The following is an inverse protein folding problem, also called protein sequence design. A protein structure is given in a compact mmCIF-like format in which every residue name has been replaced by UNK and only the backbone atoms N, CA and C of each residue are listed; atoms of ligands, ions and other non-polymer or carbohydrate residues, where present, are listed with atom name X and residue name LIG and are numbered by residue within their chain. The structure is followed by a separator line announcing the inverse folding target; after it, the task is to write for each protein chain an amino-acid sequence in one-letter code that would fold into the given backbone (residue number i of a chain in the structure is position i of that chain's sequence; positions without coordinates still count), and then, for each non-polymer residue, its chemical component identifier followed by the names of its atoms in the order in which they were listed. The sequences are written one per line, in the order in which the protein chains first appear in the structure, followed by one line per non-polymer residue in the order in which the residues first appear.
data_IF_280674820218
#
_entry.id   IF_280674820218
#
_cell.length_a   1.000
_cell.length_b   1.000
_cell.length_c   1.000
_cell.angle_alpha   90.00
_cell.angle_beta   90.00
_cell.angle_gamma   90.00
#
_symmetry.space_group_name_H-M   'P 1'
#
loop_
_entity.id
_entity.type
_entity.pdbx_description
1 polymer ?
#
# COMPACT_ATOMS: atom_id res chain seq x y z
N UNK A 1 12.20 69.52 -84.83
CA UNK A 1 10.25 69.48 -84.43
C UNK A 1 10.52 67.94 -84.14
N UNK A 2 10.17 67.15 -85.61
CA UNK A 2 10.43 65.06 -85.53
C UNK A 2 11.37 64.27 -84.49
N UNK A 3 12.25 64.56 -83.62
CA UNK A 3 12.34 64.11 -82.66
C UNK A 3 11.87 64.01 -81.27
N UNK A 4 10.84 65.46 -81.09
CA UNK A 4 10.65 65.80 -79.77
C UNK A 4 8.84 64.74 -79.81
N UNK A 5 8.62 64.42 -81.31
CA UNK A 5 7.32 63.97 -81.10
C UNK A 5 7.29 62.60 -80.59
N UNK A 6 8.52 61.88 -81.15
CA UNK A 6 8.92 60.35 -81.16
C UNK A 6 8.70 59.97 -79.72
N UNK A 7 9.88 60.88 -78.68
CA UNK A 7 9.98 60.90 -77.26
C UNK A 7 8.73 60.98 -76.23
N UNK A 8 7.79 61.51 -76.76
CA UNK A 8 6.67 62.32 -76.29
C UNK A 8 5.46 61.07 -76.58
N UNK A 9 5.84 60.13 -77.67
CA UNK A 9 5.07 59.30 -78.08
C UNK A 9 5.95 57.51 -77.23
N UNK A 10 7.05 57.80 -77.23
CA UNK A 10 7.86 56.86 -76.71
C UNK A 10 7.33 56.87 -75.10
N UNK A 11 7.11 57.76 -74.23
CA UNK A 11 6.84 58.52 -73.29
C UNK A 11 5.17 57.85 -73.10
N UNK A 12 4.50 58.57 -73.54
CA UNK A 12 2.83 57.60 -73.50
C UNK A 12 3.18 56.55 -73.56
N UNK A 13 3.58 55.84 -74.30
CA UNK A 13 3.41 54.33 -74.82
C UNK A 13 4.05 53.70 -73.73
N UNK A 14 5.43 53.68 -72.93
CA UNK A 14 5.98 53.59 -71.44
C UNK A 14 4.80 53.94 -70.60
N UNK A 15 4.23 54.38 -70.33
CA UNK A 15 3.33 54.91 -69.67
C UNK A 15 1.77 54.17 -69.26
N UNK A 16 1.67 53.73 -70.28
CA UNK A 16 0.49 53.01 -70.85
C UNK A 16 0.78 51.56 -70.66
N UNK A 17 2.00 51.20 -70.97
CA UNK A 17 2.38 49.94 -70.99
C UNK A 17 2.79 49.79 -69.06
N UNK A 18 3.29 50.72 -68.36
CA UNK A 18 3.11 50.20 -66.89
C UNK A 18 1.23 50.55 -66.36
N UNK A 19 0.27 51.25 -66.82
CA UNK A 19 -0.66 51.33 -66.04
C UNK A 19 -1.37 49.63 -67.16
N UNK A 20 -1.52 49.67 -68.06
CA UNK A 20 -1.68 48.01 -68.24
C UNK A 20 -1.36 46.58 -67.17
N UNK A 21 -0.32 47.33 -66.80
CA UNK A 21 0.54 45.87 -65.88
C UNK A 21 -0.29 46.10 -64.44
N UNK A 22 -0.88 46.74 -64.26
CA UNK A 22 -1.41 47.24 -63.09
C UNK A 22 -2.63 47.03 -62.48
N UNK A 23 -3.30 45.56 -63.71
CA UNK A 23 -4.50 45.00 -63.68
C UNK A 23 -4.62 44.25 -62.22
N UNK A 24 -4.41 44.19 -61.25
CA UNK A 24 -4.68 43.13 -59.47
C UNK A 24 -4.94 41.89 -60.17
N UNK A 25 -3.45 40.94 -60.27
CA UNK A 25 -3.82 39.52 -59.53
C UNK A 25 -4.20 39.53 -58.46
N UNK A 26 -4.51 39.78 -57.85
CA UNK A 26 -5.38 39.57 -56.55
C UNK A 26 -6.41 38.69 -56.59
N UNK A 27 -7.08 38.46 -57.52
CA UNK A 27 -8.17 37.99 -57.81
C UNK A 27 -8.55 36.37 -57.90
N UNK A 28 -6.80 35.48 -58.34
CA UNK A 28 -6.69 34.37 -59.00
C UNK A 28 -6.99 32.62 -57.96
N UNK A 29 -6.18 33.61 -56.78
CA UNK A 29 -6.44 32.77 -55.41
C UNK A 29 -7.20 32.26 -55.16
N UNK A 30 -8.62 32.72 -55.24
CA UNK A 30 -10.38 33.02 -54.76
C UNK A 30 -10.15 31.61 -55.19
N UNK A 31 -10.25 31.54 -57.08
CA UNK A 31 -10.52 30.03 -57.46
C UNK A 31 -10.09 28.32 -57.23
N UNK A 32 -8.61 28.55 -56.75
CA UNK A 32 -7.56 27.61 -55.76
C UNK A 32 -8.21 26.90 -54.80
N UNK A 33 -9.60 28.37 -54.16
CA UNK A 33 -9.71 27.48 -53.12
C UNK A 33 -11.41 27.02 -52.90
N UNK A 34 -11.80 26.55 -53.74
CA UNK A 34 -13.11 25.85 -53.94
C UNK A 34 -14.41 26.57 -53.20
N UNK A 35 -14.77 28.08 -52.73
CA UNK A 35 -15.28 28.09 -52.29
C UNK A 35 -15.76 27.61 -50.36
N UNK A 36 -14.23 27.65 -50.19
CA UNK A 36 -14.34 27.26 -48.79
C UNK A 36 -13.24 27.78 -47.98
N UNK A 37 -13.48 28.57 -47.10
CA UNK A 37 -13.00 29.08 -46.61
C UNK A 37 -12.65 28.37 -45.44
N UNK A 38 -12.04 27.37 -44.30
CA UNK A 38 -11.60 26.89 -43.16
C UNK A 38 -11.99 27.66 -42.25
N UNK A 39 -12.92 27.74 -41.59
CA UNK A 39 -13.36 28.88 -40.15
C UNK A 39 -12.42 27.92 -39.07
N UNK A 40 -11.86 28.46 -38.39
CA UNK A 40 -11.50 27.14 -36.97
C UNK A 40 -11.50 28.09 -36.00
N UNK A 41 -12.66 28.09 -35.29
CA UNK A 41 -12.80 28.39 -33.67
C UNK A 41 -11.44 28.47 -33.09
N UNK A 42 -11.32 29.36 -32.09
CA UNK A 42 -10.27 29.43 -30.78
C UNK A 42 -9.81 27.81 -30.41
N UNK A 43 -8.91 27.57 -29.97
CA UNK A 43 -8.27 26.52 -28.92
C UNK A 43 -8.41 26.40 -28.09
N UNK A 44 -8.73 25.54 -26.83
CA UNK A 44 -8.49 25.51 -25.33
C UNK A 44 -6.94 25.81 -25.14
N UNK A 45 -6.59 25.89 -23.98
CA UNK A 45 -5.40 26.53 -23.05
C UNK A 45 -4.83 25.80 -22.23
N UNK A 46 -3.94 25.17 -21.44
CA UNK A 46 -3.63 24.66 -20.68
C UNK A 46 -4.28 23.02 -20.31
N UNK A 47 -4.78 22.33 -21.41
CA UNK A 47 -5.21 21.07 -21.47
C UNK A 47 -4.59 20.43 -20.65
N UNK A 48 -4.85 19.55 -19.62
CA UNK A 48 -4.37 18.70 -18.44
C UNK A 48 -5.54 17.38 -18.22
N UNK A 49 -5.12 16.27 -18.14
CA UNK A 49 -5.73 15.31 -17.54
C UNK A 49 -5.36 14.58 -16.13
N UNK A 50 -5.97 14.12 -15.18
CA UNK A 50 -5.94 14.11 -14.25
C UNK A 50 -6.48 12.61 -13.85
N UNK A 51 -5.57 11.53 -13.80
CA UNK A 51 -5.80 10.00 -13.46
C UNK A 51 -6.27 10.00 -12.39
N UNK A 52 -7.36 8.94 -12.15
CA UNK A 52 -8.41 8.22 -11.11
C UNK A 52 -9.03 6.93 -10.84
N UNK A 53 -9.83 6.22 -10.60
CA UNK A 53 -9.75 4.88 -10.05
C UNK A 53 -10.76 4.79 -11.47
N UNK A 54 -11.20 4.28 -12.48
CA UNK A 54 -11.68 4.58 -13.48
C UNK A 54 -12.99 5.39 -13.73
N UNK A 55 -11.40 6.46 -13.94
CA UNK A 55 -11.94 7.77 -14.42
C UNK A 55 -11.15 8.69 -14.41
N UNK A 56 -11.28 9.96 -14.57
CA UNK A 56 -10.26 11.21 -15.35
C UNK A 56 -10.88 12.27 -15.28
N UNK A 57 -10.21 13.00 -14.47
CA UNK A 57 -10.26 15.03 -14.54
C UNK A 57 -9.71 15.68 -15.48
N UNK A 58 -10.65 15.78 -16.76
CA UNK A 58 -10.00 16.72 -17.81
C UNK A 58 -10.02 18.50 -17.63
N UNK A 59 -9.28 19.02 -17.43
CA UNK A 59 -9.27 20.37 -17.18
C UNK A 59 -8.23 20.78 -18.10
N UNK A 60 -9.42 22.31 -18.92
CA UNK A 60 -8.51 23.23 -19.30
C UNK A 60 -9.12 24.63 -18.90
N UNK A 61 -8.00 26.00 -19.78
CA UNK A 61 -8.90 26.94 -19.86
C UNK A 61 -9.15 27.57 -21.24
N UNK A 62 -10.59 28.02 -21.39
CA UNK A 62 -11.27 28.05 -22.60
C UNK A 62 -11.02 29.86 -23.35
N UNK A 63 -11.17 30.07 -24.61
CA UNK A 63 -10.27 30.79 -25.42
C UNK A 63 -11.50 31.76 -25.07
N UNK A 64 -10.64 33.02 -25.67
CA UNK A 64 -11.87 34.15 -25.54
C UNK A 64 -12.24 34.55 -26.73
N UNK A 65 -12.50 33.65 -28.00
CA UNK A 65 -13.30 33.60 -28.57
C UNK A 65 -14.44 33.70 -28.72
N UNK A 66 -15.45 34.46 -28.62
CA UNK A 66 -17.11 34.55 -28.23
C UNK A 66 -17.76 33.44 -29.23
N UNK A 67 -17.52 33.21 -30.43
CA UNK A 67 -18.06 31.97 -31.09
C UNK A 67 -17.93 30.09 -30.66
N UNK A 68 -17.00 30.13 -30.05
CA UNK A 68 -17.05 28.79 -29.30
C UNK A 68 -18.13 28.45 -28.83
N UNK A 69 -19.29 27.55 -29.10
CA UNK A 69 -20.30 27.06 -27.98
C UNK A 69 -20.45 26.09 -27.48
N UNK A 70 -19.27 24.88 -27.71
CA UNK A 70 -18.93 23.75 -27.02
C UNK A 70 -17.74 23.38 -26.94
N UNK A 71 -17.27 22.38 -26.61
CA UNK A 71 -16.01 21.73 -26.50
C UNK A 71 -16.28 19.94 -26.34
N UNK A 72 -15.66 19.20 -27.08
CA UNK A 72 -15.69 17.82 -27.17
C UNK A 72 -14.47 17.16 -27.06
N UNK A 73 -14.80 16.74 -25.69
CA UNK A 73 -13.32 15.84 -25.44
C UNK A 73 -13.74 14.54 -26.05
N UNK A 74 -12.38 13.57 -26.63
CA UNK A 74 -12.71 12.42 -27.16
C UNK A 74 -11.83 11.20 -26.27
N UNK A 75 -11.38 9.66 -26.49
CA UNK A 75 -11.05 9.06 -26.13
C UNK A 75 -11.35 7.73 -26.59
N UNK A 76 -10.81 6.85 -26.44
CA UNK A 76 -10.59 5.06 -27.18
C UNK A 76 -10.71 5.34 -28.46
N UNK A 77 -9.28 6.27 -29.00
CA UNK A 77 -9.01 6.56 -30.05
C UNK A 77 -10.05 7.08 -30.94
N UNK A 78 -10.94 8.05 -30.54
CA UNK A 78 -11.87 8.71 -31.15
C UNK A 78 -13.57 8.20 -31.41
N UNK A 79 -13.46 6.99 -30.87
CA UNK A 79 -14.62 6.08 -30.75
C UNK A 79 -15.79 6.90 -29.48
N UNK A 80 -15.29 7.44 -29.06
CA UNK A 80 -15.88 7.80 -27.51
C UNK A 80 -16.07 9.00 -27.42
N UNK A 81 -16.60 10.01 -27.00
CA UNK A 81 -16.42 11.07 -26.70
C UNK A 81 -17.50 11.99 -25.57
N UNK A 82 -17.52 13.14 -25.33
CA UNK A 82 -18.05 13.92 -24.08
C UNK A 82 -18.16 15.47 -24.50
N UNK A 83 -19.76 15.65 -24.92
CA UNK A 83 -19.42 17.27 -25.63
C UNK A 83 -20.08 17.86 -24.00
N UNK A 84 -19.19 18.93 -24.02
CA UNK A 84 -19.43 19.94 -22.69
C UNK A 84 -19.58 21.55 -23.43
N UNK A 85 -20.73 22.18 -23.10
CA UNK A 85 -20.98 23.37 -23.50
C UNK A 85 -19.99 24.45 -22.65
N UNK A 86 -20.11 25.32 -23.93
CA UNK A 86 -19.11 26.48 -23.46
C UNK A 86 -19.55 27.27 -22.48
N UNK A 87 -19.27 27.84 -21.07
CA UNK A 87 -19.62 27.87 -19.88
C UNK A 87 -19.46 29.33 -19.93
N UNK A 88 -18.00 29.71 -19.93
CA UNK A 88 -17.28 30.54 -20.43
C UNK A 88 -16.16 31.14 -21.46
N UNK A 89 -16.04 32.42 -21.75
CA UNK A 89 -14.78 32.74 -22.52
C UNK A 89 -13.72 33.53 -21.95
N UNK A 90 -13.82 33.31 -20.56
CA UNK A 90 -12.92 34.25 -19.87
C UNK A 90 -11.61 33.44 -19.96
N UNK A 91 -10.74 33.43 -19.90
CA UNK A 91 -9.08 32.83 -20.08
C UNK A 91 -8.44 32.67 -18.95
N UNK A 92 -9.36 33.58 -17.61
CA UNK A 92 -8.32 33.13 -16.47
C UNK A 92 -9.43 32.12 -16.07
N UNK A 93 -10.49 31.36 -16.57
CA UNK A 93 -11.69 30.56 -16.12
C UNK A 93 -10.97 29.14 -16.31
N UNK A 94 -11.35 28.08 -15.37
CA UNK A 94 -10.92 26.79 -15.83
C UNK A 94 -12.26 26.12 -15.72
N UNK A 95 -12.01 25.39 -17.09
CA UNK A 95 -13.12 24.25 -17.49
C UNK A 95 -12.73 23.35 -16.62
N UNK A 96 -13.54 22.19 -15.94
CA UNK A 96 -13.11 20.95 -15.79
C UNK A 96 -14.62 19.87 -15.59
N UNK A 97 -13.85 18.97 -16.37
CA UNK A 97 -15.10 17.92 -16.50
C UNK A 97 -14.38 16.76 -16.25
N UNK A 98 -15.35 15.93 -15.15
CA UNK A 98 -14.90 14.41 -14.93
C UNK A 98 -15.51 13.42 -15.72
N UNK A 99 -14.87 12.35 -16.26
CA UNK A 99 -15.26 11.54 -17.17
C UNK A 99 -14.67 10.13 -16.34
N UNK A 100 -16.30 9.71 -16.10
CA UNK A 100 -16.07 8.21 -14.91
C UNK A 100 -16.93 6.69 -15.96
N UNK A 101 -16.51 5.50 -15.81
CA UNK A 101 -16.97 4.37 -16.03
C UNK A 101 -15.45 4.11 -17.38
N UNK A 102 -14.90 4.91 -17.35
CA UNK A 102 -13.71 4.48 -18.06
C UNK A 102 -12.98 3.29 -17.73
N UNK A 103 -11.89 1.96 -18.36
CA UNK A 103 -11.63 0.89 -18.39
C UNK A 103 -10.43 1.32 -18.27
N UNK A 104 -9.74 0.24 -17.43
CA UNK A 104 -8.45 0.83 -16.99
C UNK A 104 -7.67 0.35 -18.06
N UNK A 105 -6.75 1.23 -17.73
CA UNK A 105 -6.09 1.00 -19.61
C UNK A 105 -5.28 2.53 -20.03
N UNK A 106 -4.26 2.48 -20.64
CA UNK A 106 -3.60 3.85 -21.39
C UNK A 106 -3.91 4.35 -22.16
N UNK A 107 -4.87 5.48 -22.49
CA UNK A 107 -5.29 5.88 -23.47
C UNK A 107 -4.86 7.98 -23.37
N UNK A 108 -5.31 7.97 -25.01
CA UNK A 108 -4.96 9.47 -25.19
C UNK A 108 -6.35 10.33 -25.07
N UNK A 109 -6.42 11.58 -24.89
CA UNK A 109 -7.43 12.67 -24.37
C UNK A 109 -7.20 13.57 -25.75
N UNK A 110 -7.89 13.79 -26.95
CA UNK A 110 -8.84 14.73 -27.37
C UNK A 110 -9.40 15.97 -27.04
N UNK A 111 -9.26 17.14 -27.12
CA UNK A 111 -10.10 18.22 -27.12
C UNK A 111 -10.37 19.39 -28.63
N UNK A 112 -11.41 19.17 -28.75
CA UNK A 112 -12.03 20.19 -29.90
C UNK A 112 -12.82 21.12 -29.22
N UNK A 113 -12.79 22.76 -29.87
CA UNK A 113 -13.68 23.54 -29.54
C UNK A 113 -14.59 23.65 -31.07
N UNK A 114 -15.92 23.81 -30.79
CA UNK A 114 -17.18 23.85 -31.45
C UNK A 114 -17.73 24.95 -31.58
N UNK A 115 -17.63 26.15 -32.56
CA UNK A 115 -18.59 26.84 -33.17
C UNK A 115 -20.05 26.32 -33.25
N UNK A 116 -21.41 27.20 -33.50
CA UNK A 116 -22.77 27.36 -33.88
C UNK A 116 -22.75 26.64 -35.05
N UNK A 117 -22.07 26.51 -35.88
CA UNK A 117 -22.28 26.38 -37.76
C UNK A 117 -21.37 24.54 -37.57
N UNK A 118 -20.33 24.17 -36.51
CA UNK A 118 -19.79 22.74 -36.37
C UNK A 118 -18.66 22.91 -36.95
N UNK A 119 -17.93 24.44 -37.34
CA UNK A 119 -17.11 23.97 -37.88
C UNK A 119 -15.82 23.58 -36.14
N UNK A 120 -14.68 23.25 -36.64
CA UNK A 120 -13.53 22.74 -35.09
C UNK A 120 -12.63 23.39 -35.03
N UNK A 121 -12.05 23.57 -33.85
CA UNK A 121 -10.89 24.49 -33.99
C UNK A 121 -9.51 22.86 -33.89
N UNK A 122 -8.35 23.27 -34.12
CA UNK A 122 -7.15 23.06 -34.05
C UNK A 122 -6.98 21.48 -33.09
N UNK A 123 -6.54 20.41 -33.27
CA UNK A 123 -6.30 19.82 -32.35
C UNK A 123 -5.53 19.72 -31.03
N UNK A 124 -5.98 19.60 -29.52
CA UNK A 124 -4.98 19.36 -28.64
C UNK A 124 -5.15 18.25 -27.74
N UNK A 125 -3.66 18.08 -27.72
CA UNK A 125 -4.04 16.05 -26.79
C UNK A 125 -3.14 16.39 -26.16
N UNK A 126 -3.80 15.43 -24.84
CA UNK A 126 -2.59 14.64 -23.61
C UNK A 126 -2.43 13.06 -24.00
N UNK A 127 -1.12 12.79 -24.25
CA UNK A 127 -1.30 11.47 -24.28
C UNK A 127 -0.52 10.57 -23.25
N UNK A 128 -0.64 9.27 -23.80
CA UNK A 128 -0.53 8.10 -22.30
C UNK A 128 -0.96 8.31 -21.64
N UNK A 129 -2.10 8.98 -21.38
CA UNK A 129 -2.65 8.84 -19.65
C UNK A 129 -3.46 7.62 -18.95
N UNK A 130 -2.67 7.50 -17.80
CA UNK A 130 -3.55 5.62 -17.24
C UNK A 130 -4.62 6.28 -16.36
N UNK A 131 -5.47 5.05 -16.98
CA UNK A 131 -6.83 5.33 -16.01
C UNK A 131 -6.22 4.26 -15.17
N UNK A 132 -6.63 4.67 -13.91
CA UNK A 132 -5.92 3.27 -13.11
C UNK A 132 -7.62 2.44 -12.77
N UNK A 133 -7.47 1.22 -11.98
CA UNK A 133 -8.67 0.39 -11.86
C UNK A 133 -8.22 -0.89 -10.89
N UNK A 134 -8.86 -2.09 -11.29
CA UNK A 134 -8.89 -3.19 -10.04
C UNK A 134 -7.23 -3.84 -10.30
N UNK A 135 -6.77 -3.88 -11.16
CA UNK A 135 -5.21 -4.31 -11.76
C UNK A 135 -4.09 -3.71 -10.74
N UNK A 136 -3.82 -2.49 -11.18
CA UNK A 136 -3.39 -1.38 -10.19
C UNK A 136 -3.66 -1.69 -8.73
N UNK A 137 -4.78 -1.44 -8.24
CA UNK A 137 -5.25 -1.87 -7.07
C UNK A 137 -4.63 -3.83 -6.45
N UNK A 138 -4.81 -4.40 -7.31
CA UNK A 138 -4.33 -5.81 -6.60
C UNK A 138 -2.69 -6.02 -6.74
N UNK A 139 -2.16 -4.62 -7.45
CA UNK A 139 -0.91 -4.74 -7.43
C UNK A 139 -0.11 -3.89 -6.13
N UNK A 140 -1.00 -3.62 -5.19
CA UNK A 140 -0.53 -2.71 -4.03
C UNK A 140 -0.38 -3.40 -2.94
N UNK A 141 0.54 -3.67 -2.48
CA UNK A 141 1.10 -4.17 -1.15
C UNK A 141 1.21 -3.52 0.44
N UNK A 142 0.67 -3.65 1.38
CA UNK A 142 1.32 -2.59 2.48
C UNK A 142 2.98 -2.43 2.76
N UNK A 143 3.12 -1.59 3.23
CA UNK A 143 4.43 -1.42 3.81
C UNK A 143 4.41 -2.05 4.50
N UNK A 144 6.19 -2.68 4.73
CA UNK A 144 6.42 -3.53 5.28
C UNK A 144 6.47 -3.45 6.83
N UNK A 145 5.65 -4.21 7.97
CA UNK A 145 6.42 -3.63 9.51
C UNK A 145 7.48 -4.83 9.64
N UNK A 146 8.19 -4.25 10.35
CA UNK A 146 9.67 -5.20 10.38
C UNK A 146 9.72 -5.41 11.38
N UNK A 147 9.39 -4.87 12.97
CA UNK A 147 9.51 -5.02 14.27
C UNK A 147 8.20 -4.34 14.73
N UNK A 148 8.42 -5.10 16.11
CA UNK A 148 7.62 -4.15 17.32
C UNK A 148 8.46 -4.43 18.51
N UNK A 149 8.68 -3.56 18.95
CA UNK A 149 9.51 -4.02 20.71
C UNK A 149 8.75 -2.62 21.60
N UNK A 150 8.81 -3.34 22.68
CA UNK A 150 8.61 -1.97 23.82
C UNK A 150 9.52 -0.94 24.34
N UNK A 151 9.06 0.09 24.29
CA UNK A 151 10.07 1.16 24.96
C UNK A 151 10.08 1.32 26.58
N UNK A 152 11.06 1.67 27.41
CA UNK A 152 11.05 2.26 28.39
C UNK A 152 10.11 2.49 29.54
N UNK A 153 9.16 3.39 28.76
CA UNK A 153 8.42 3.61 29.50
C UNK A 153 6.80 2.39 29.06
N UNK A 154 7.22 1.86 28.57
CA UNK A 154 5.79 0.33 28.51
C UNK A 154 4.84 0.98 27.05
N UNK A 155 5.69 1.69 26.08
CA UNK A 155 4.65 1.99 24.77
C UNK A 155 5.36 0.94 23.72
N UNK A 156 3.91 0.67 22.84
CA UNK A 156 4.78 -0.23 21.91
C UNK A 156 5.50 0.02 20.81
N UNK A 157 6.46 0.20 20.39
CA UNK A 157 7.20 1.13 18.96
C UNK A 157 6.96 0.21 17.67
N UNK A 158 6.91 0.29 16.60
CA UNK A 158 6.48 -0.09 15.41
C UNK A 158 7.88 0.55 14.41
N UNK A 159 8.21 -0.71 13.82
CA UNK A 159 9.35 -0.23 13.38
C UNK A 159 9.16 -0.39 11.56
N UNK A 160 9.14 0.60 10.59
CA UNK A 160 8.64 0.49 9.46
C UNK A 160 9.96 0.00 8.47
N UNK A 161 9.87 -0.55 7.16
CA UNK A 161 10.77 -0.70 6.20
C UNK A 161 10.29 0.44 5.34
N UNK A 162 11.20 0.78 4.50
CA UNK A 162 11.61 1.86 3.41
C UNK A 162 9.71 1.59 2.75
N UNK A 163 9.43 3.24 2.42
CA UNK A 163 8.26 3.60 1.91
C UNK A 163 8.68 2.98 0.20
N UNK A 164 7.35 3.00 0.02
CA UNK A 164 7.17 2.91 -2.09
C UNK A 164 7.25 4.20 -1.62
N UNK A 165 8.32 4.81 -2.98
CA UNK A 165 8.10 6.28 -3.42
C UNK A 165 6.67 7.18 -3.55
N UNK A 166 5.45 6.03 -3.60
CA UNK A 166 4.02 6.73 -3.63
C UNK A 166 3.48 6.23 -2.73
N UNK A 167 3.89 6.13 -1.58
CA UNK A 167 3.40 5.71 -0.98
C UNK A 167 2.78 7.36 0.19
N UNK A 168 1.67 7.80 0.51
CA UNK A 168 0.64 8.76 1.40
C UNK A 168 1.05 8.70 2.87
N UNK A 169 0.53 7.15 2.83
CA UNK A 169 0.69 6.99 4.26
C UNK A 169 0.01 5.57 4.84
N UNK A 170 0.82 5.56 6.16
CA UNK A 170 -0.13 3.62 6.67
C UNK A 170 -0.34 4.62 7.97
N UNK A 171 -1.92 3.41 8.05
CA UNK A 171 -3.06 3.67 8.84
C UNK A 171 -2.94 2.53 9.75
N UNK A 172 -2.43 3.01 11.18
CA UNK A 172 -1.86 1.36 12.24
C UNK A 172 -3.29 1.72 13.09
N UNK A 173 -3.83 0.31 13.41
CA UNK A 173 -4.73 0.22 14.44
C UNK A 173 -4.59 -0.74 15.33
N UNK A 174 -4.77 -0.56 16.78
CA UNK A 174 -4.55 -1.24 17.92
C UNK A 174 -5.30 -0.81 18.99
N UNK A 175 -5.34 -1.93 19.88
CA UNK A 175 -6.40 -1.81 21.14
C UNK A 175 -5.55 -1.44 22.28
N UNK A 176 -6.03 -0.62 22.74
CA UNK A 176 -5.29 0.22 24.07
C UNK A 176 -5.12 -1.02 25.53
N UNK A 177 -4.78 -0.85 26.53
CA UNK A 177 -5.04 -1.68 27.63
C UNK A 177 -6.91 -1.44 27.89
N UNK A 178 -7.67 -0.04 27.86
CA UNK A 178 -8.81 0.03 28.20
C UNK A 178 -9.95 -0.79 27.49
N UNK A 179 -9.21 -1.86 26.10
CA UNK A 179 -9.63 -2.63 25.50
C UNK A 179 -10.72 -1.59 24.37
N UNK A 180 -9.77 -0.29 23.87
CA UNK A 180 -10.61 0.76 22.75
C UNK A 180 -9.49 0.54 21.42
N UNK A 181 -10.32 0.66 20.80
CA UNK A 181 -9.62 0.65 19.34
C UNK A 181 -9.11 1.95 19.32
N UNK A 182 -7.85 2.34 18.78
CA UNK A 182 -7.65 3.51 18.48
C UNK A 182 -6.39 3.13 16.68
N UNK A 183 -6.84 4.62 16.60
CA UNK A 183 -5.85 4.57 15.23
C UNK A 183 -4.92 6.00 15.32
N UNK A 184 -4.01 5.45 14.61
CA UNK A 184 -3.20 6.44 14.24
C UNK A 184 -2.08 6.27 13.03
N UNK A 185 -1.26 7.25 12.50
CA UNK A 185 -0.78 7.59 11.25
C UNK A 185 0.35 7.42 10.65
N UNK A 186 0.89 7.09 10.14
CA UNK A 186 2.67 6.88 9.63
C UNK A 186 2.44 7.53 8.78
N UNK A 187 3.85 8.76 8.68
CA UNK A 187 3.63 9.52 7.28
C UNK A 187 4.70 8.85 6.36
N UNK A 188 5.18 8.98 5.22
CA UNK A 188 5.73 8.18 4.21
C UNK A 188 7.33 8.29 5.08
N UNK A 189 7.59 9.34 5.15
CA UNK A 189 9.04 10.18 5.92
C UNK A 189 9.21 9.46 6.89
N UNK A 190 8.46 8.51 8.19
CA UNK A 190 8.50 8.27 9.22
C UNK A 190 8.70 6.83 9.15
N UNK A 191 9.71 6.12 9.86
CA UNK A 191 9.94 4.75 10.17
C UNK A 191 9.55 4.14 11.25
N UNK A 192 9.43 4.73 12.19
CA UNK A 192 8.62 4.47 13.32
C UNK A 192 7.56 4.98 13.80
N UNK A 193 7.05 4.24 15.07
CA UNK A 193 5.28 4.77 15.23
C UNK A 193 5.61 4.17 16.89
N UNK A 194 5.61 5.10 17.76
CA UNK A 194 4.76 4.33 19.44
C UNK A 194 3.41 4.42 19.39
N UNK A 195 3.31 3.28 20.03
CA UNK A 195 1.87 3.06 20.20
C UNK A 195 1.33 3.19 21.41
N UNK A 196 1.05 4.35 22.37
CA UNK A 196 0.61 4.48 23.56
C UNK A 196 -0.14 3.65 24.58
N UNK A 197 -0.10 2.95 25.51
CA UNK A 197 -1.01 2.05 25.86
C UNK A 197 -1.48 0.62 25.39
N UNK A 198 -1.11 0.63 24.43
CA UNK A 198 -1.13 -0.83 24.07
C UNK A 198 -1.36 -2.38 25.24
N UNK A 199 -2.38 -2.68 24.36
CA UNK A 199 -2.61 -4.12 25.40
C UNK A 199 -2.20 -5.30 24.79
N UNK A 200 -1.23 -5.30 25.37
CA UNK A 200 -0.26 -6.77 25.71
C UNK A 200 -0.75 -8.16 24.69
N UNK A 201 -0.59 -9.16 24.53
CA UNK A 201 -1.03 -10.20 23.51
C UNK A 201 -2.09 -9.31 22.36
N UNK A 202 -2.66 -8.53 22.02
CA UNK A 202 -3.15 -8.07 20.85
C UNK A 202 -2.71 -7.74 19.58
N UNK A 203 -3.08 -8.09 18.58
CA UNK A 203 -2.85 -7.84 17.22
C UNK A 203 -2.69 -6.21 16.87
N UNK A 204 -1.44 -5.83 16.34
CA UNK A 204 -1.44 -4.61 15.61
C UNK A 204 -1.99 -4.75 14.06
N UNK A 205 -2.86 -3.87 13.53
CA UNK A 205 -3.10 -4.12 12.32
C UNK A 205 -3.22 -2.95 11.55
N UNK A 206 -2.94 -2.85 9.96
CA UNK A 206 -2.35 -1.88 9.36
C UNK A 206 -2.60 -1.71 7.92
N UNK A 207 -2.70 -0.64 7.40
CA UNK A 207 -3.19 -0.30 5.98
C UNK A 207 -2.76 0.72 5.11
N UNK A 208 -1.58 0.49 4.20
CA UNK A 208 -1.22 1.57 3.44
C UNK A 208 -1.88 2.23 2.23
N UNK A 209 -1.50 3.54 1.79
CA UNK A 209 -1.91 3.88 1.05
C UNK A 209 -1.24 4.99 -0.15
N UNK A 210 -1.57 4.64 -0.97
CA UNK A 210 -0.66 5.23 -2.31
C UNK A 210 -1.76 6.06 -2.54
N UNK A 211 -0.29 7.41 -4.09
CA UNK A 211 -1.21 8.07 -4.73
C UNK A 211 0.23 8.03 -5.80
N UNK A 212 -0.46 7.38 -7.10
CA UNK A 212 0.71 6.70 -7.92
C UNK A 212 1.42 8.14 -9.15
N UNK A 213 0.63 9.33 -8.95
CA UNK A 213 1.45 10.32 -9.39
C UNK A 213 0.78 11.71 -8.87
N UNK A 214 1.66 12.36 -9.16
CA UNK A 214 1.10 14.26 -8.31
C UNK A 214 -0.14 14.19 -9.19
N UNK A 215 -0.39 14.08 -10.19
CA UNK A 215 -1.65 13.96 -11.28
C UNK A 215 -2.74 13.21 -10.83
N UNK A 216 -2.42 12.29 -10.18
CA UNK A 216 -3.76 11.68 -9.75
C UNK A 216 -4.59 12.35 -8.82
N UNK A 217 -6.00 12.27 -8.88
CA UNK A 217 -6.81 12.42 -8.38
C UNK A 217 -7.65 11.92 -7.11
N UNK A 218 -6.88 10.29 -6.73
CA UNK A 218 -7.48 9.81 -5.92
C UNK A 218 -6.08 8.81 -5.52
N UNK A 219 -6.46 8.43 -3.92
CA UNK A 219 -5.31 7.86 -3.31
C UNK A 219 -6.17 6.71 -3.08
N UNK A 220 -5.07 5.62 -3.22
CA UNK A 220 -5.46 4.15 -3.14
C UNK A 220 -5.01 3.11 -1.69
N UNK A 221 -5.65 2.59 -1.53
CA UNK A 221 -5.98 2.04 -0.10
C UNK A 221 -5.57 0.75 -0.39
N UNK A 222 -4.35 -0.49 -0.08
CA UNK A 222 -3.93 -1.65 -0.35
C UNK A 222 -5.23 -2.26 0.38
N UNK A 223 -5.90 -3.28 -0.58
CA UNK A 223 -7.24 -4.01 -0.78
C UNK A 223 -7.55 -4.99 0.49
N UNK A 224 -6.18 -5.13 0.49
CA UNK A 224 -6.21 -6.46 2.43
C UNK A 224 -5.31 -5.28 3.44
N UNK A 225 -5.94 -5.16 4.32
CA UNK A 225 -5.43 -4.84 5.57
C UNK A 225 -4.45 -6.23 6.72
N UNK A 226 -3.49 -5.52 7.06
CA UNK A 226 -2.20 -6.89 7.52
C UNK A 226 -1.91 -6.80 8.86
N UNK A 227 -1.63 -7.77 9.25
CA UNK A 227 -1.44 -7.61 10.83
C UNK A 227 -0.20 -8.06 11.33
N UNK A 228 0.44 -7.46 12.53
CA UNK A 228 1.17 -8.09 13.08
C UNK A 228 1.21 -8.45 14.48
N UNK A 229 0.72 -9.36 15.06
CA UNK A 229 1.93 -9.95 16.70
C UNK A 229 2.82 -9.77 16.90
N UNK A 230 3.12 -8.78 18.06
CA UNK A 230 4.53 -8.86 18.68
C UNK A 230 4.44 -10.37 18.89
N UNK A 231 5.36 -11.05 18.11
CA UNK A 231 5.58 -12.29 18.45
C UNK A 231 6.60 -12.08 19.66
N UNK A 232 6.71 -12.41 20.99
CA UNK A 232 7.52 -12.66 21.71
C UNK A 232 8.70 -13.85 21.62
N UNK A 233 9.26 -13.37 20.67
CA UNK A 233 11.03 -13.83 20.36
C UNK A 233 11.63 -13.55 21.35
N UNK A 234 11.01 -13.25 22.74
CA UNK A 234 11.44 -13.04 24.13
C UNK A 234 12.13 -14.42 24.16
N UNK A 235 13.06 -14.90 24.70
CA UNK A 235 14.00 -15.79 25.22
C UNK A 235 14.02 -14.83 26.71
N UNK A 236 12.80 -15.51 27.59
CA UNK A 236 12.40 -15.59 28.80
C UNK A 236 13.50 -16.08 29.26
N UNK A 237 14.51 -15.54 29.84
CA UNK A 237 15.14 -16.29 30.72
C UNK A 237 14.33 -16.13 31.86
N UNK A 238 14.58 -17.61 32.41
CA UNK A 238 13.16 -18.26 33.50
C UNK A 238 13.89 -18.78 34.42
N UNK A 239 13.88 -18.19 35.58
CA UNK A 239 14.71 -18.43 36.52
C UNK A 239 13.67 -20.10 37.02
N UNK A 240 14.42 -21.36 37.66
CA UNK A 240 13.63 -22.36 37.81
C UNK A 240 14.18 -23.03 38.73
N UNK A 241 13.21 -23.47 39.87
CA UNK A 241 14.06 -24.33 41.00
C UNK A 241 12.98 -25.81 41.17
N UNK A 242 13.49 -26.30 41.74
CA UNK A 242 12.80 -27.66 41.84
C UNK A 242 13.46 -28.68 42.27
N UNK A 243 12.94 -29.55 41.88
CA UNK A 243 13.67 -31.26 42.19
C UNK A 243 13.58 -32.10 41.18
N UNK A 244 14.59 -32.28 40.75
CA UNK A 244 14.01 -33.84 39.68
C UNK A 244 14.68 -34.98 40.62
N UNK A 245 13.93 -36.15 39.78
CA UNK A 245 13.63 -37.82 40.51
C UNK A 245 14.85 -38.53 40.09
N UNK A 246 16.07 -39.54 40.65
CA UNK A 246 16.20 -40.91 40.38
C UNK A 246 15.56 -41.27 39.12
N UNK A 247 16.22 -42.04 38.15
CA UNK A 247 15.39 -42.90 37.46
C UNK A 247 14.78 -43.99 37.95
N UNK A 248 13.45 -43.98 37.60
CA UNK A 248 12.34 -44.27 38.16
C UNK A 248 12.16 -46.16 36.95
N UNK A 249 11.65 -47.22 37.16
CA UNK A 249 10.59 -48.05 36.33
C UNK A 249 9.70 -48.13 37.07
N UNK A 250 8.24 -48.94 36.59
CA UNK A 250 7.58 -49.08 37.08
C UNK A 250 7.40 -49.74 38.82
N UNK A 251 8.56 -50.30 38.68
CA UNK A 251 8.64 -51.43 39.79
C UNK A 251 9.25 -50.94 40.89
N UNK A 252 10.45 -49.74 40.18
CA UNK A 252 11.00 -49.11 41.23
C UNK A 252 10.57 -47.48 41.08
N UNK A 253 10.36 -46.98 41.96
CA UNK A 253 9.77 -45.75 42.17
C UNK A 253 10.48 -44.51 42.40
N UNK A 254 11.20 -43.61 41.10
CA UNK A 254 11.83 -42.72 41.49
C UNK A 254 12.42 -42.00 43.23
N UNK A 255 13.19 -41.78 43.60
CA UNK A 255 13.27 -41.22 44.85
C UNK A 255 14.12 -39.13 44.62
N UNK A 256 13.33 -38.49 45.32
CA UNK A 256 14.06 -37.33 44.95
C UNK A 256 15.69 -37.00 45.44
N UNK A 257 16.22 -37.06 43.64
CA UNK A 257 17.71 -36.67 43.58
C UNK A 257 18.64 -36.14 44.25
N UNK A 258 18.15 -34.80 43.69
CA UNK A 258 18.98 -33.01 43.41
C UNK A 258 17.91 -32.64 43.78
N UNK A 259 18.12 -30.80 44.26
CA UNK A 259 17.55 -29.72 43.82
C UNK A 259 18.01 -29.31 42.55
N UNK A 260 17.86 -27.63 42.12
CA UNK A 260 18.43 -26.82 41.09
C UNK A 260 17.88 -25.47 41.50
N UNK A 261 18.65 -24.81 40.99
CA UNK A 261 18.22 -23.29 40.45
C UNK A 261 19.48 -22.43 39.48
N UNK A 262 18.21 -23.03 38.29
CA UNK A 262 18.91 -22.47 37.07
C UNK A 262 18.13 -22.05 36.14
N UNK A 263 18.89 -21.19 34.94
CA UNK A 263 18.19 -20.61 33.87
C UNK A 263 17.85 -21.32 32.98
N UNK A 264 16.60 -20.90 32.68
CA UNK A 264 15.85 -22.03 31.20
C UNK A 264 15.30 -20.72 30.69
N UNK A 265 15.85 -21.21 28.88
CA UNK A 265 14.34 -21.04 28.19
C UNK A 265 13.77 -20.96 27.78
N UNK A 266 12.81 -20.15 28.00
CA UNK A 266 11.03 -20.63 27.37
C UNK A 266 10.74 -19.59 26.38
N UNK A 267 10.23 -20.10 25.25
CA UNK A 267 9.82 -18.75 24.26
C UNK A 267 8.10 -19.47 24.42
N UNK A 268 7.76 -18.53 24.06
CA UNK A 268 5.89 -17.88 23.79
C UNK A 268 5.95 -18.02 21.94
N UNK A 269 5.30 -19.17 21.72
CA UNK A 269 4.86 -19.17 20.24
C UNK A 269 3.69 -18.74 19.40
N UNK A 270 2.77 -17.98 20.81
CA UNK A 270 1.37 -17.05 20.17
C UNK A 270 0.39 -18.18 21.17
N UNK A 271 -1.38 -17.64 20.92
CA UNK A 271 -2.29 -17.91 21.45
C UNK A 271 -1.92 -18.79 22.66
N UNK A 272 -1.62 -18.66 23.56
CA UNK A 272 -1.08 -18.92 25.44
C UNK A 272 -0.13 -20.27 24.90
N UNK A 273 0.47 -20.55 23.71
CA UNK A 273 1.20 -21.83 23.81
C UNK A 273 2.94 -21.50 24.25
N UNK A 274 3.48 -22.16 24.95
CA UNK A 274 4.79 -21.95 25.53
C UNK A 274 5.75 -23.05 24.85
N UNK A 275 7.20 -23.08 25.19
CA UNK A 275 8.01 -24.05 24.88
C UNK A 275 9.04 -24.17 24.94
N UNK A 276 9.65 -25.55 25.70
CA UNK A 276 11.32 -24.83 26.48
C UNK A 276 11.59 -26.22 26.01
N UNK A 277 13.08 -26.12 26.33
CA UNK A 277 14.06 -27.71 25.64
C UNK A 277 14.37 -28.38 27.32
N UNK A 278 14.68 -29.58 27.02
CA UNK A 278 15.06 -30.32 27.81
C UNK A 278 15.93 -31.02 27.41
N UNK A 279 17.22 -31.03 28.13
CA UNK A 279 18.59 -32.21 27.55
C UNK A 279 18.57 -33.49 28.46
N UNK A 280 17.65 -34.22 28.37
CA UNK A 280 18.07 -35.77 29.09
C UNK A 280 19.54 -36.72 28.61
N UNK A 281 20.64 -35.55 29.82
CA UNK A 281 21.50 -36.25 29.56
C UNK A 281 21.19 -37.64 30.07
N UNK A 282 20.57 -38.73 29.94
CA UNK A 282 20.44 -40.07 30.56
C UNK A 282 20.05 -40.82 29.04
N UNK A 283 19.32 -40.27 28.19
CA UNK A 283 18.48 -40.75 27.11
C UNK A 283 19.24 -40.45 25.77
N UNK A 284 20.90 -40.25 25.93
CA UNK A 284 21.63 -39.95 24.63
C UNK A 284 21.57 -38.05 24.71
N UNK A 285 22.60 -37.75 23.83
CA UNK A 285 22.58 -36.48 23.54
C UNK A 285 21.50 -35.46 22.46
N UNK A 286 19.68 -36.24 22.97
CA UNK A 286 18.67 -35.79 22.03
C UNK A 286 18.26 -34.47 22.91
N UNK A 287 17.53 -33.84 22.52
CA UNK A 287 17.12 -32.58 22.68
C UNK A 287 15.24 -32.89 22.64
N UNK A 288 14.79 -33.15 23.82
CA UNK A 288 13.20 -32.53 23.92
C UNK A 288 12.86 -31.37 24.10
N UNK A 289 11.67 -30.78 22.99
CA UNK A 289 10.99 -30.23 23.05
C UNK A 289 9.83 -30.65 23.39
N UNK A 290 9.79 -29.30 24.86
CA UNK A 290 8.13 -29.69 25.33
C UNK A 290 7.25 -28.27 25.35
N UNK A 291 5.85 -28.41 25.35
CA UNK A 291 4.77 -27.51 24.88
C UNK A 291 3.84 -27.29 25.83
N UNK A 292 4.03 -26.13 26.39
CA UNK A 292 3.24 -25.68 27.82
C UNK A 292 1.76 -25.28 26.85
N UNK A 293 0.53 -25.32 27.26
CA UNK A 293 -0.49 -24.14 26.63
C UNK A 293 -1.37 -24.21 27.88
N UNK A 294 -1.48 -22.65 28.31
CA UNK A 294 -2.49 -22.31 29.65
C UNK A 294 -3.78 -22.28 28.81
N UNK A 295 -4.57 -22.77 29.51
CA UNK A 295 -6.37 -22.72 29.59
C UNK A 295 -6.79 -21.73 30.00
N UNK A 296 -8.22 -21.40 30.38
CA UNK A 296 -8.67 -20.60 30.64
C UNK A 296 -9.55 -20.22 32.25
N UNK A 297 -8.85 -21.63 32.53
CA UNK A 297 -8.75 -21.73 33.64
C UNK A 297 -7.52 -21.48 34.84
N UNK A 298 -6.74 -21.18 34.09
CA UNK A 298 -4.78 -20.88 34.65
C UNK A 298 -4.73 -22.71 34.71
N UNK A 299 -5.11 -23.86 34.31
CA UNK A 299 -4.86 -24.51 34.37
C UNK A 299 -3.65 -24.81 33.14
N UNK A 300 -2.64 -25.53 32.90
CA UNK A 300 -1.62 -26.10 32.05
C UNK A 300 -1.55 -27.77 31.45
N UNK A 301 -1.65 -27.71 30.39
CA UNK A 301 -1.45 -28.73 29.77
C UNK A 301 0.10 -29.18 28.82
N UNK A 302 0.59 -29.94 29.49
CA UNK A 302 2.45 -30.03 29.21
C UNK A 302 2.41 -31.23 28.09
N UNK A 303 3.04 -30.98 26.65
CA UNK A 303 3.10 -32.22 25.99
C UNK A 303 4.58 -32.33 25.48
N UNK A 304 5.24 -33.41 24.79
CA UNK A 304 6.35 -33.39 24.02
C UNK A 304 6.35 -33.20 22.32
N UNK A 305 6.76 -32.44 22.33
CA UNK A 305 6.27 -32.31 20.28
C UNK A 305 6.09 -33.94 19.64
N UNK A 306 4.84 -33.81 18.87
CA UNK A 306 4.98 -35.59 18.17
C UNK A 306 6.11 -35.68 17.20
N UNK A 307 6.48 -36.58 17.78
CA UNK A 307 7.48 -37.61 16.08
C UNK A 307 8.85 -36.90 16.96
N UNK A 308 9.08 -36.71 18.27
CA UNK A 308 10.52 -36.50 18.87
C UNK A 308 11.68 -37.49 18.34
N UNK A 309 12.77 -37.18 17.73
CA UNK A 309 13.50 -38.08 17.47
C UNK A 309 14.17 -39.23 18.32
N UNK A 310 13.61 -39.38 19.38
CA UNK A 310 14.37 -39.75 20.75
C UNK A 310 13.40 -41.08 21.25
N UNK A 311 12.31 -41.21 20.92
CA UNK A 311 11.40 -41.93 21.02
C UNK A 311 11.08 -41.69 22.62
N UNK A 312 10.86 -40.42 22.97
CA UNK A 312 10.86 -40.13 24.47
C UNK A 312 9.42 -39.16 24.37
N UNK A 313 8.14 -39.42 25.48
CA UNK A 313 7.00 -38.48 25.36
C UNK A 313 6.98 -37.86 27.01
N UNK A 314 6.60 -36.32 26.47
CA UNK A 314 6.31 -35.30 28.19
C UNK A 314 4.62 -36.40 28.15
N UNK A 315 4.56 -36.31 29.62
CA UNK A 315 3.32 -36.63 30.08
C UNK A 315 3.23 -35.59 31.69
N UNK A 316 1.89 -35.21 32.20
CA UNK A 316 2.10 -34.32 33.28
C UNK A 316 1.91 -35.46 34.37
N UNK A 317 2.74 -35.08 35.74
CA UNK A 317 2.49 -36.27 36.70
C UNK A 317 1.86 -35.74 37.87
N UNK A 318 0.78 -34.69 37.38
CA UNK A 318 -0.12 -33.76 38.43
C UNK A 318 -0.79 -32.52 38.15
N UNK A 319 -1.38 -32.09 38.86
CA UNK A 319 -1.69 -30.23 38.21
C UNK A 319 -0.52 -29.59 37.81
N UNK A 320 -0.85 -29.54 36.58
CA UNK A 320 0.05 -28.15 36.26
C UNK A 320 -0.65 -26.76 36.73
N UNK A 321 -0.50 -25.99 36.53
CA UNK A 321 -1.03 -24.47 36.46
C UNK A 321 0.02 -23.13 36.55
N UNK A 322 -0.53 -22.01 36.39
CA UNK A 322 -0.55 -20.84 35.96
C UNK A 322 -0.95 -19.55 36.54
N UNK A 323 0.15 -18.77 37.18
CA UNK A 323 -0.20 -17.69 37.90
C UNK A 323 -0.18 -16.53 36.93
N UNK A 324 -1.23 -15.84 36.38
CA UNK A 324 -1.20 -14.45 35.69
C UNK A 324 -0.14 -13.44 36.16
N UNK A 325 -0.74 -13.39 37.42
CA UNK A 325 -0.17 -12.24 38.76
C UNK A 325 1.40 -12.00 38.32
N UNK A 326 2.14 -13.10 38.81
CA UNK A 326 3.34 -13.30 39.39
C UNK A 326 4.16 -13.97 37.84
N UNK A 327 3.37 -14.23 37.29
CA UNK A 327 4.14 -14.64 35.71
C UNK A 327 4.78 -16.26 35.66
N UNK A 328 4.30 -17.11 37.12
CA UNK A 328 4.59 -18.06 37.39
C UNK A 328 3.98 -20.02 36.73
N UNK A 329 4.82 -20.33 36.52
CA UNK A 329 4.25 -21.85 36.19
C UNK A 329 4.53 -22.78 37.28
N UNK A 330 3.61 -23.53 37.57
CA UNK A 330 3.66 -25.01 38.75
C UNK A 330 4.07 -25.84 37.99
N UNK A 331 4.93 -26.80 37.83
CA UNK A 331 5.00 -27.82 36.62
C UNK A 331 5.61 -28.72 37.28
N UNK A 332 4.20 -30.41 36.91
CA UNK A 332 4.59 -31.65 37.79
C UNK A 332 4.19 -32.39 36.51
N UNK A 333 5.90 -32.95 35.89
CA UNK A 333 5.63 -33.85 34.87
C UNK A 333 7.03 -34.80 34.95
N UNK A 334 6.59 -36.07 33.81
CA UNK A 334 7.85 -36.75 33.51
C UNK A 334 7.87 -36.71 32.09
N UNK A 335 9.04 -37.61 31.29
CA UNK A 335 9.32 -37.69 30.24
C UNK A 335 9.59 -39.19 30.48
N UNK A 336 9.19 -40.17 29.44
CA UNK A 336 9.33 -41.44 29.59
C UNK A 336 9.77 -41.77 28.34
N UNK A 337 10.78 -43.30 28.18
CA UNK A 337 10.83 -43.67 26.77
C UNK A 337 10.05 -45.13 26.51
N UNK A 338 9.95 -45.67 25.45
CA UNK A 338 9.09 -46.73 24.79
C UNK A 338 9.45 -48.05 26.24
N UNK A 339 10.50 -48.22 26.95
CA UNK A 339 10.48 -49.09 27.59
C UNK A 339 9.77 -49.18 28.97
N UNK A 340 9.15 -48.00 29.39
CA UNK A 340 8.31 -47.30 31.35
C UNK A 340 10.09 -46.81 31.59
N UNK A 341 10.92 -46.61 31.31
CA UNK A 341 11.86 -45.76 32.03
C UNK A 341 11.69 -44.35 32.40
N UNK A 342 11.91 -43.95 33.39
CA UNK A 342 11.03 -41.95 33.36
C UNK A 342 11.68 -41.48 34.42
N UNK A 343 11.68 -40.13 34.38
CA UNK A 343 12.54 -39.22 35.31
C UNK A 343 11.36 -38.21 35.44
N UNK A 344 11.21 -37.78 36.62
CA UNK A 344 9.96 -36.61 37.19
C UNK A 344 10.48 -35.47 37.31
N UNK A 345 9.79 -34.66 37.00
CA UNK A 345 10.43 -32.95 37.82
C UNK A 345 9.02 -32.04 38.58
N UNK A 346 9.82 -31.72 39.57
CA UNK A 346 8.45 -30.90 40.09
C UNK A 346 9.71 -29.30 39.81
N UNK A 347 8.60 -28.42 39.17
CA UNK A 347 9.35 -27.23 38.94
C UNK A 347 8.92 -25.71 38.67
N UNK A 348 9.07 -25.25 39.45
CA UNK A 348 7.86 -23.69 39.29
C UNK A 348 9.40 -22.77 38.59
N UNK A 349 8.99 -22.11 37.65
CA UNK A 349 9.64 -21.62 36.26
C UNK A 349 8.83 -20.06 36.38
N UNK A 350 9.41 -19.13 36.85
CA UNK A 350 9.36 -17.71 36.71
C UNK A 350 9.83 -16.72 35.63
N UNK A 351 8.34 -16.83 34.87
CA UNK A 351 8.74 -15.88 33.64
C UNK A 351 8.85 -14.57 33.52
N UNK A 352 10.18 -13.98 33.55
CA UNK A 352 10.62 -12.59 33.52
C UNK A 352 10.06 -11.75 32.67
#
# INVERSE_FOLDING_TARGET
MKHQTIKWAAAICLFLAVAASCSKADSNFRDYLKEREIIYPGNVEQLTVYSGYKRVLVTWLPNTDPSIVSYRVFWNNGNDSLEIPASTHQASDTIRQLITGLPESTTNFFVYSYDQQGNRSTLRQVLNVKVYGDNYLSGLYNRNLSSLSMNEDGGLVTTWGIPDTVNVRTEIRYTNIRGEGKTVFLGPDDFEKTLPEWKEGTKVYYQSYYKPSSQAIDTFAVAGVDSMDRKVKDMLDAKREGWYYSMGTLDRPSTALASFEEWKWVYFNGDGEYQFQIAPSVFANTTLQVYMTINEDNTVNILSKSGSEAGLSVVADGACTYDPVGRVFYLKYMYLNASGLYRKFDEVLYAE
#
